data_IF_750756779248
#
_entry.id   IF_750756779248
#
_cell.length_a   1.000
_cell.length_b   1.000
_cell.length_c   1.000
_cell.angle_alpha   90.00
_cell.angle_beta   90.00
_cell.angle_gamma   90.00
#
_symmetry.space_group_name_H-M   'P 1'
#
loop_
_entity.id
_entity.type
_entity.pdbx_description
1 polymer ?
#
# COMPACT_ATOMS: atom_id res chain seq x y z
N UNK A 1 -1.50 2.17 -8.27
CA UNK A 1 -1.15 1.91 -6.18
C UNK A 1 -0.30 0.46 -6.23
N UNK A 2 0.34 0.52 -5.47
CA UNK A 2 1.09 -0.78 -4.89
C UNK A 2 1.01 -1.22 -3.53
N UNK A 3 0.56 -2.34 -3.11
CA UNK A 3 0.35 -2.87 -1.68
C UNK A 3 1.31 -3.07 -1.21
N UNK A 4 1.93 -2.38 -0.01
CA UNK A 4 3.36 -2.81 0.60
C UNK A 4 3.32 -4.01 1.82
N UNK A 5 3.31 -4.72 1.76
CA UNK A 5 3.96 -5.73 2.68
C UNK A 5 4.80 -5.79 3.40
N UNK A 6 5.59 -5.06 3.50
CA UNK A 6 6.38 -5.29 4.38
C UNK A 6 7.77 -4.15 4.33
N UNK A 7 8.27 -3.45 5.28
CA UNK A 7 9.38 -2.75 5.65
C UNK A 7 10.61 -3.01 4.47
N UNK A 8 10.94 -4.36 4.40
CA UNK A 8 11.74 -4.59 3.57
C UNK A 8 11.54 -4.49 1.58
N UNK A 9 10.54 -5.03 1.63
CA UNK A 9 9.90 -4.03 0.21
C UNK A 9 10.07 -3.03 0.22
N UNK A 10 9.51 -2.08 1.15
CA UNK A 10 9.47 -0.43 0.56
C UNK A 10 11.42 -0.82 0.64
N UNK A 11 12.01 -1.01 1.36
CA UNK A 11 13.16 0.04 1.17
C UNK A 11 13.77 -0.90 -0.06
N UNK A 12 13.55 -2.40 -0.46
CA UNK A 12 13.81 -2.76 -2.01
C UNK A 12 13.36 -1.74 -3.10
N UNK A 13 12.43 -1.43 -2.87
CA UNK A 13 11.33 -0.58 -4.04
C UNK A 13 12.38 0.97 -3.91
N UNK A 14 12.82 1.39 -2.92
CA UNK A 14 13.37 3.02 -2.85
C UNK A 14 14.87 2.34 -3.75
N UNK A 15 15.51 1.65 -3.06
CA UNK A 15 16.80 0.98 -3.82
C UNK A 15 16.81 0.15 -5.43
N UNK A 16 16.04 -0.22 -5.09
CA UNK A 16 16.11 -1.12 -7.19
C UNK A 16 14.99 -0.67 -8.13
N UNK A 17 13.88 -0.01 -7.56
CA UNK A 17 12.56 0.60 -8.87
C UNK A 17 13.15 1.50 -8.92
N UNK A 18 13.88 2.12 -10.08
CA UNK A 18 13.79 3.04 -10.48
C UNK A 18 12.15 4.37 -10.84
N UNK A 19 12.22 5.43 -10.34
CA UNK A 19 11.46 6.49 -10.34
C UNK A 19 10.33 5.94 -9.11
N UNK A 20 10.59 5.09 -8.50
CA UNK A 20 9.79 4.51 -7.09
C UNK A 20 10.25 5.30 -5.55
N UNK A 21 9.76 5.94 -5.24
CA UNK A 21 10.40 6.62 -3.83
C UNK A 21 9.02 6.20 -2.91
N UNK A 22 9.38 5.40 -1.93
CA UNK A 22 8.48 5.29 -0.85
C UNK A 22 8.95 6.32 0.40
N UNK A 23 8.10 7.22 0.80
CA UNK A 23 8.73 8.32 1.79
C UNK A 23 8.63 7.57 3.38
N UNK A 24 9.42 8.01 4.25
CA UNK A 24 9.63 7.58 5.30
C UNK A 24 8.92 7.34 6.15
N UNK A 25 7.58 8.11 6.22
CA UNK A 25 6.72 7.67 7.34
C UNK A 25 5.86 6.51 6.81
N UNK A 26 5.63 6.49 6.12
CA UNK A 26 4.56 5.18 5.39
C UNK A 26 5.53 3.96 6.16
N UNK A 27 7.05 3.75 6.19
CA UNK A 27 8.07 2.83 6.66
C UNK A 27 8.09 2.92 7.79
N UNK A 28 8.21 3.85 8.40
CA UNK A 28 7.83 3.95 10.14
C UNK A 28 6.69 3.25 10.50
N UNK A 29 5.12 3.50 9.56
CA UNK A 29 4.16 3.38 9.97
C UNK A 29 4.00 1.20 9.41
N UNK A 30 5.08 0.82 8.69
CA UNK A 30 4.79 -0.45 8.76
C UNK A 30 5.98 -1.00 10.05
N UNK A 31 6.86 -0.59 10.09
CA UNK A 31 7.52 -0.75 11.35
C UNK A 31 7.02 -0.72 12.77
N UNK A 32 6.16 0.17 13.34
CA UNK A 32 5.25 0.38 14.32
C UNK A 32 4.40 -0.93 14.72
N UNK A 33 4.00 -1.38 13.97
CA UNK A 33 3.16 -3.11 14.32
C UNK A 33 3.80 -4.14 12.84
N UNK A 34 4.68 -5.13 13.29
CA UNK A 34 5.03 -5.90 12.74
C UNK A 34 3.92 -7.30 12.60
N UNK A 35 3.09 -7.37 13.54
CA UNK A 35 1.92 -8.05 13.12
C UNK A 35 1.04 -7.85 12.09
N UNK A 36 0.66 -6.36 12.47
CA UNK A 36 -0.57 -6.11 11.73
C UNK A 36 0.26 -5.61 9.96
N UNK A 37 1.48 -5.77 10.50
CA UNK A 37 2.16 -5.30 8.75
C UNK A 37 2.22 -7.04 8.03
N UNK A 38 2.66 -7.97 9.08
CA UNK A 38 2.20 -9.56 8.21
C UNK A 38 1.23 -9.70 7.78
N UNK A 39 -0.03 -9.51 8.73
CA UNK A 39 -1.21 -9.73 8.58
C UNK A 39 -1.96 -8.82 6.99
N UNK A 40 -1.01 -8.15 6.77
CA UNK A 40 -1.74 -6.96 5.83
C UNK A 40 -2.33 -5.82 6.32
N UNK A 41 -2.86 -6.13 7.35
CA UNK A 41 -3.57 -4.51 7.62
C UNK A 41 -3.09 -2.96 7.58
N UNK A 42 -2.02 -3.21 7.58
CA UNK A 42 -1.24 -1.84 7.60
C UNK A 42 -1.22 -1.80 6.45
N UNK A 43 -0.78 -2.21 5.13
CA UNK A 43 -0.71 -2.38 3.54
C UNK A 43 -2.15 -1.91 3.39
N UNK A 44 -3.30 -2.44 3.62
CA UNK A 44 -4.38 -1.94 3.11
C UNK A 44 -4.53 -0.72 3.65
N UNK A 45 -4.65 -0.24 4.80
CA UNK A 45 -4.89 0.99 5.31
C UNK A 45 -4.15 1.58 4.85
N UNK A 46 -2.71 1.68 4.44
CA UNK A 46 -2.30 2.67 3.42
C UNK A 46 -2.53 3.09 2.23
N UNK A 47 -3.26 1.71 1.19
CA UNK A 47 -3.68 2.22 0.04
C UNK A 47 -5.18 2.25 0.02
N UNK A 48 -6.27 2.20 1.17
CA UNK A 48 -7.08 2.87 1.36
C UNK A 48 -7.13 4.30 1.14
N UNK A 49 -6.42 4.97 1.96
CA UNK A 49 -6.00 6.13 2.36
C UNK A 49 -5.14 6.74 1.04
N UNK A 50 -4.36 6.15 0.42
CA UNK A 50 -4.13 6.93 -1.06
C UNK A 50 -5.55 6.80 -2.05
N UNK A 51 -5.94 5.83 -2.14
CA UNK A 51 -7.12 5.75 -2.89
C UNK A 51 -8.34 6.91 -2.65
N UNK A 52 -8.69 7.33 -1.48
CA UNK A 52 -9.63 7.85 -0.99
C UNK A 52 -8.73 9.57 -1.31
N UNK A 53 -7.57 9.61 -0.96
CA UNK A 53 -6.81 10.60 -1.10
C UNK A 53 -6.92 11.06 -2.66
N UNK A 54 -6.83 10.22 -3.71
CA UNK A 54 -6.18 10.47 -4.99
C UNK A 54 -8.44 10.55 -5.91
N UNK A 55 -9.06 10.18 -5.55
CA UNK A 55 -10.52 10.19 -5.99
C UNK A 55 -10.95 11.72 -6.55
N UNK A 56 -10.33 12.86 -5.95
CA UNK A 56 -10.76 14.06 -6.18
C UNK A 56 -10.22 14.04 -7.66
N UNK A 57 -9.23 13.69 -7.96
CA UNK A 57 -8.05 13.64 -8.21
C UNK A 57 -7.79 12.74 -10.28
N UNK A 58 -8.32 12.02 -10.17
CA UNK A 58 -8.64 10.35 -10.78
C UNK A 58 -9.57 10.11 -11.10
N UNK A 59 -10.54 9.47 -12.08
CA UNK A 59 -11.24 8.16 -12.55
C UNK A 59 -11.26 7.23 -12.48
N UNK A 60 -10.33 6.94 -11.94
CA UNK A 60 -9.54 5.77 -11.65
C UNK A 60 -8.57 5.14 -11.48
N UNK A 61 -8.37 3.80 -10.59
CA UNK A 61 -6.99 3.50 -10.12
C UNK A 61 -6.53 1.83 -10.54
N UNK A 62 -5.51 1.61 -10.85
CA UNK A 62 -4.89 0.59 -11.61
C UNK A 62 -4.14 0.00 -9.90
N UNK A 63 -4.72 -1.47 -9.67
CA UNK A 63 -3.39 -1.84 -8.57
C UNK A 63 -2.99 -2.70 -8.67
N UNK A 64 -1.74 -2.91 -8.20
CA UNK A 64 -0.81 -3.95 -8.41
C UNK A 64 -0.53 -4.21 -6.76
N UNK A 65 -1.17 -5.84 -7.24
CA UNK A 65 -1.14 -6.59 -5.71
C UNK A 65 -0.21 -7.35 -5.11
N UNK A 66 0.98 -7.95 -6.52
CA UNK A 66 2.38 -8.51 -6.35
C UNK A 66 1.92 -9.73 -5.44
N UNK A 67 0.49 -10.77 -5.93
CA UNK A 67 0.78 -11.66 -4.98
C UNK A 67 0.22 -11.26 -4.11
N UNK A 68 -1.08 -10.87 -3.39
CA UNK A 68 -1.53 -9.93 -2.27
C UNK A 68 -3.24 -9.80 -3.05
N UNK A 69 -3.70 -10.71 -4.01
CA UNK A 69 -4.78 -10.56 -4.67
C UNK A 69 -6.16 -10.45 -3.52
N UNK A 70 -5.92 -11.77 -2.86
CA UNK A 70 -7.40 -11.90 -1.67
C UNK A 70 -7.12 -10.35 -0.94
N UNK A 71 -6.72 -9.44 -0.63
CA UNK A 71 -6.73 -8.32 -0.03
C UNK A 71 -7.20 -7.36 -0.85
N UNK A 72 -7.47 -7.09 -2.15
CA UNK A 72 -7.83 -6.28 -3.48
C UNK A 72 -9.10 -6.06 -2.78
N UNK A 73 -9.93 -7.62 -2.66
CA UNK A 73 -11.67 -6.85 -2.34
C UNK A 73 -11.73 -5.91 -1.05
N UNK A 74 -10.70 -6.58 0.16
CA UNK A 74 -11.20 -5.59 0.87
C UNK A 74 -10.85 -3.87 0.73
N UNK A 75 -9.37 -3.29 -0.01
CA UNK A 75 -9.12 -2.33 -0.30
C UNK A 75 -10.18 -1.87 -0.76
N UNK A 76 -10.88 -2.39 -2.37
CA UNK A 76 -12.23 -1.56 -2.99
C UNK A 76 -13.00 -1.43 -2.09
N UNK A 77 -13.54 -2.31 -1.02
CA UNK A 77 -14.90 -2.18 -0.26
C UNK A 77 -14.53 -0.77 0.62
N UNK A 78 -13.75 -0.96 1.70
CA UNK A 78 -12.99 -0.30 2.17
C UNK A 78 -12.89 1.68 2.07
N UNK A 79 -12.07 1.44 0.74
CA UNK A 79 -12.12 2.85 -0.54
C UNK A 79 -13.84 2.92 -1.33
N UNK A 80 -14.67 2.33 -0.66
CA UNK A 80 -15.82 2.52 -1.56
C UNK A 80 -16.15 2.85 -2.96
N UNK A 81 -15.58 1.60 -3.09
CA UNK A 81 -15.09 1.88 -4.85
C UNK A 81 -16.20 0.31 -4.98
#
# INVERSE_FOLDING_TARGET
ITILKSVGMAKFMNANVAGVFVPDNLIEELKKDKEKTRSGETGIEIAVRLVKGLKPYCHGIHIMPLGWDSKVPEILSQAGL
#
